data_IF_567337995095
#
_entry.id   IF_567337995095
#
_cell.length_a   1.000
_cell.length_b   1.000
_cell.length_c   1.000
_cell.angle_alpha   90.00
_cell.angle_beta   90.00
_cell.angle_gamma   90.00
#
_symmetry.space_group_name_H-M   'P 1'
#
loop_
_entity.id
_entity.type
_entity.pdbx_description
1 polymer ?
#
# COMPACT_ATOMS: atom_id res chain seq x y z
N UNK A 1 -2.64 -4.73 -5.94
CA UNK A 1 -2.84 -3.23 -4.95
C UNK A 1 -4.03 -2.43 -5.06
N UNK A 2 -3.61 -1.50 -6.31
CA UNK A 2 -4.10 -0.38 -7.04
C UNK A 2 -5.79 -0.26 -7.12
N UNK A 3 -6.42 -1.65 -7.89
CA UNK A 3 -7.41 -2.05 -7.61
C UNK A 3 -8.33 -2.62 -6.41
N UNK A 4 -7.52 -2.74 -5.57
CA UNK A 4 -8.49 -3.63 -4.41
C UNK A 4 -8.68 -2.43 -3.40
N UNK A 5 -7.14 -1.58 -3.68
CA UNK A 5 -7.16 0.04 -2.36
C UNK A 5 -8.58 0.34 -2.97
N UNK A 6 -8.89 0.93 -4.26
CA UNK A 6 -9.99 1.45 -4.65
C UNK A 6 -10.97 0.71 -4.31
N UNK A 7 -11.48 -0.65 -4.33
CA UNK A 7 -12.71 -1.36 -4.22
C UNK A 7 -12.53 -0.64 -2.48
N UNK A 8 -11.60 -1.50 -1.52
CA UNK A 8 -11.87 -1.00 -0.19
C UNK A 8 -12.14 0.29 0.07
N UNK A 9 -11.83 0.76 -0.34
CA UNK A 9 -11.90 2.81 0.14
C UNK A 9 -13.31 3.38 -0.59
N UNK A 10 -14.20 2.67 -1.69
CA UNK A 10 -15.06 2.59 -1.67
C UNK A 10 -15.30 4.25 -2.47
N UNK A 11 -14.94 4.71 -3.12
CA UNK A 11 -15.10 5.88 -3.94
C UNK A 11 -14.59 6.70 -3.23
N UNK A 12 -13.68 6.85 -1.82
CA UNK A 12 -13.02 7.88 -0.90
C UNK A 12 -11.67 7.93 -1.33
N UNK A 13 -11.10 7.18 -2.09
CA UNK A 13 -9.86 7.32 -2.37
C UNK A 13 -9.70 6.91 -3.86
N UNK A 14 -8.34 7.07 -4.67
CA UNK A 14 -7.58 6.61 -5.54
C UNK A 14 -6.01 6.50 -5.45
N UNK A 15 -5.68 5.43 -5.97
CA UNK A 15 -4.07 5.23 -5.93
C UNK A 15 -3.68 4.62 -7.41
N UNK A 16 -2.71 5.09 -7.17
CA UNK A 16 -1.65 4.63 -8.75
C UNK A 16 -0.43 3.86 -8.45
N UNK A 17 -0.04 3.01 -9.10
CA UNK A 17 1.44 2.76 -9.48
C UNK A 17 2.11 3.04 -10.41
N UNK A 18 3.34 3.75 -10.45
CA UNK A 18 4.10 4.30 -11.37
C UNK A 18 5.24 4.18 -11.83
N UNK A 19 6.07 4.51 -13.05
CA UNK A 19 7.87 3.98 -13.06
C UNK A 19 8.28 4.17 -12.25
N UNK A 20 9.10 3.24 -11.70
CA UNK A 20 10.44 3.55 -11.06
C UNK A 20 10.13 3.15 -9.34
N UNK A 21 9.15 2.33 -8.71
CA UNK A 21 8.40 2.00 -7.91
C UNK A 21 7.96 3.18 -7.17
N UNK A 22 7.21 4.22 -7.72
CA UNK A 22 6.48 5.17 -7.08
C UNK A 22 4.71 4.66 -7.35
N UNK A 23 4.02 4.72 -5.95
CA UNK A 23 3.13 4.85 -6.09
C UNK A 23 1.77 6.29 -5.11
N UNK A 24 1.29 7.03 -5.76
CA UNK A 24 0.91 8.03 -5.78
C UNK A 24 -0.71 7.18 -4.50
N UNK A 25 -1.15 8.52 -3.77
CA UNK A 25 -2.65 8.47 -3.79
C UNK A 25 -2.90 9.97 -3.20
N UNK A 26 -4.70 9.99 -3.85
CA UNK A 26 -5.34 10.56 -3.21
C UNK A 26 -6.38 10.54 -2.12
N UNK A 27 -6.27 10.79 -1.33
CA UNK A 27 -7.44 10.51 -0.11
C UNK A 27 -8.30 11.41 0.46
N UNK A 28 -9.51 11.49 0.18
CA UNK A 28 -10.88 12.37 0.53
C UNK A 28 -11.16 12.24 1.66
N UNK A 29 -11.21 12.88 2.55
CA UNK A 29 -11.46 12.56 4.08
C UNK A 29 -13.19 13.39 4.31
N UNK A 30 -13.77 12.77 5.51
CA UNK A 30 -15.28 12.90 5.73
C UNK A 30 -15.19 14.81 5.83
N UNK A 31 -14.67 15.06 5.70
CA UNK A 31 -14.67 16.97 5.69
C UNK A 31 -14.74 17.50 5.05
N UNK A 32 -14.82 16.88 3.56
CA UNK A 32 -14.02 16.98 2.33
C UNK A 32 -12.83 17.62 1.92
N UNK A 33 -11.78 18.19 2.88
CA UNK A 33 -10.23 17.46 2.41
C UNK A 33 -9.84 16.69 1.84
N UNK A 34 -8.44 16.64 1.44
CA UNK A 34 -7.81 15.90 0.49
C UNK A 34 -6.34 15.52 0.55
N UNK A 35 -5.71 14.56 1.32
CA UNK A 35 -4.41 14.24 1.99
C UNK A 35 -3.77 13.86 0.16
N UNK A 36 -2.85 13.91 -0.49
CA UNK A 36 -2.07 13.78 -1.36
C UNK A 36 -0.78 12.97 -0.73
N UNK A 37 -0.71 11.39 -1.16
CA UNK A 37 0.73 10.76 -0.83
C UNK A 37 1.57 10.26 -1.93
N UNK A 38 2.38 10.23 -1.51
CA UNK A 38 3.43 9.67 -3.31
C UNK A 38 4.88 8.55 -2.12
N UNK A 39 4.53 7.44 -2.05
CA UNK A 39 5.67 6.52 -1.74
C UNK A 39 6.87 5.92 -2.77
N UNK A 40 7.72 5.76 -2.54
CA UNK A 40 9.13 5.96 -3.47
C UNK A 40 10.07 4.75 -3.04
N UNK A 41 10.21 3.89 -3.27
CA UNK A 41 11.15 2.92 -3.42
C UNK A 41 12.68 3.63 -3.67
N UNK A 42 13.44 3.25 -3.11
CA UNK A 42 14.76 4.64 -3.42
C UNK A 42 15.12 3.69 -4.40
N UNK A 43 15.37 2.02 -4.07
CA UNK A 43 16.16 1.25 -5.69
C UNK A 43 15.55 0.81 -6.57
N UNK A 44 14.12 2.02 -7.04
CA UNK A 44 13.67 1.95 -8.03
C UNK A 44 12.82 0.40 -8.33
N UNK A 45 13.00 -0.04 -7.13
CA UNK A 45 12.09 -1.69 -7.26
C UNK A 45 11.02 -1.99 -6.87
N UNK A 46 9.91 -2.38 -7.22
CA UNK A 46 8.31 -2.26 -6.56
C UNK A 46 8.37 -3.30 -5.74
N UNK A 47 8.96 -4.35 -5.34
CA UNK A 47 8.68 -5.37 -4.02
C UNK A 47 8.52 -4.80 -2.73
N UNK A 48 8.93 -4.23 -2.33
CA UNK A 48 8.91 -3.16 -0.94
C UNK A 48 7.45 -2.16 -0.83
N UNK A 49 6.80 -2.20 -2.17
CA UNK A 49 6.03 -1.04 -2.62
C UNK A 49 4.54 -0.98 -1.94
N UNK A 50 4.00 -2.65 -1.85
CA UNK A 50 2.87 -2.95 -1.22
C UNK A 50 2.93 -2.45 -0.07
N UNK A 51 4.05 -3.73 0.73
CA UNK A 51 4.59 -3.44 2.27
C UNK A 51 4.95 -2.32 2.96
N UNK A 52 5.21 -1.16 1.97
CA UNK A 52 5.81 -0.30 2.20
C UNK A 52 4.26 1.06 2.78
N UNK A 53 3.54 0.66 1.54
CA UNK A 53 2.15 1.19 1.61
C UNK A 53 1.27 0.82 2.50
N UNK A 54 0.97 -0.18 2.61
CA UNK A 54 0.41 -0.99 3.71
C UNK A 54 1.00 -0.07 5.15
N UNK A 55 2.35 -0.24 5.35
CA UNK A 55 3.20 0.24 6.91
C UNK A 55 2.53 1.81 6.79
N UNK A 56 2.93 2.60 5.87
CA UNK A 56 2.13 3.99 6.12
C UNK A 56 0.94 4.72 6.27
N UNK A 57 0.18 3.69 5.13
CA UNK A 57 -0.98 3.73 5.31
C UNK A 57 -2.28 4.02 6.66
N UNK A 58 -1.40 2.56 7.75
CA UNK A 58 -1.77 2.31 9.02
C UNK A 58 -0.99 3.32 10.20
N UNK A 59 0.25 3.65 9.76
CA UNK A 59 1.00 4.70 11.06
C UNK A 59 0.05 5.65 10.82
N UNK A 60 -0.38 6.19 9.78
CA UNK A 60 -1.24 7.29 9.79
C UNK A 60 -2.39 7.80 9.73
N UNK A 61 -2.95 6.03 10.08
CA UNK A 61 -4.64 6.06 10.81
C UNK A 61 -5.01 6.17 9.20
N UNK A 62 -4.80 6.01 8.26
CA UNK A 62 -5.64 6.35 6.77
C UNK A 62 -6.79 5.40 6.48
N UNK A 63 -7.03 4.51 7.08
CA UNK A 63 -8.11 3.24 7.13
C UNK A 63 -8.60 3.19 8.11
N UNK A 64 -9.74 2.88 7.64
CA UNK A 64 -11.09 2.14 8.82
C UNK A 64 -10.31 0.72 9.24
N UNK A 65 -10.37 0.18 10.06
CA UNK A 65 -9.95 -1.54 10.24
C UNK A 65 -10.53 -2.19 9.45
N UNK A 66 -11.77 -1.69 8.57
CA UNK A 66 -12.69 -3.19 7.85
C UNK A 66 -12.00 -2.96 6.61
N UNK A 67 -11.43 -1.55 5.92
CA UNK A 67 -10.91 -1.38 5.06
C UNK A 67 -9.05 -1.86 5.12
N UNK A 68 -8.89 -1.83 6.33
CA UNK A 68 -7.17 -2.29 6.19
C UNK A 68 -7.48 -3.60 6.47
N UNK A 69 -8.30 -4.65 7.11
CA UNK A 69 -8.17 -5.54 7.24
C UNK A 69 -8.37 -6.28 5.55
N UNK A 70 -9.52 -5.67 4.55
CA UNK A 70 -9.47 -6.05 3.54
C UNK A 70 -8.56 -6.37 2.54
N UNK A 71 -7.04 -5.26 2.96
CA UNK A 71 -5.52 -5.53 2.41
C UNK A 71 -4.58 -6.12 2.83
N UNK A 72 -4.96 -6.91 4.01
CA UNK A 72 -4.10 -7.12 5.02
C UNK A 72 -3.04 -8.44 4.04
N UNK A 73 -3.28 -8.84 3.15
CA UNK A 73 -2.73 -9.91 2.07
C UNK A 73 -1.36 -9.16 1.81
N UNK A 74 -1.22 -7.42 1.72
CA UNK A 74 -0.32 -6.22 1.37
C UNK A 74 0.79 -6.52 2.17
N UNK A 75 0.12 -6.07 3.70
CA UNK A 75 1.03 -5.92 4.41
C UNK A 75 2.41 -7.00 4.76
N UNK A 76 2.39 -8.19 4.38
CA UNK A 76 3.44 -9.10 4.65
C UNK A 76 3.41 -9.79 3.26
N UNK A 77 3.92 -9.34 1.90
CA UNK A 77 3.66 -10.21 0.91
C UNK A 77 4.67 -11.25 0.78
N UNK A 78 4.12 -12.81 0.27
CA UNK A 78 5.24 -13.66 0.21
C UNK A 78 6.02 -13.68 -0.89
N UNK A 79 6.96 -13.94 -1.04
CA UNK A 79 7.64 -13.59 -1.93
C UNK A 79 7.71 -15.21 -2.34
N UNK A 80 8.03 -15.98 -4.15
CA UNK A 80 7.82 -16.75 -4.67
C UNK A 80 8.75 -17.29 -5.28
N UNK A 81 9.28 -18.35 -5.84
CA UNK A 81 9.88 -18.48 -6.93
C UNK A 81 9.20 -18.61 -8.59
N UNK A 82 10.04 -18.88 -9.11
CA UNK A 82 8.86 -19.26 -10.81
C UNK A 82 8.28 -20.68 -10.32
N UNK A 83 8.83 -21.46 -9.46
CA UNK A 83 7.95 -22.83 -9.23
C UNK A 83 6.71 -22.64 -8.17
N UNK A 84 6.33 -21.67 -8.10
CA UNK A 84 5.41 -20.57 -7.40
C UNK A 84 6.01 -21.16 -5.71
N UNK A 85 7.09 -22.34 -5.63
CA UNK A 85 7.17 -21.92 -3.60
C UNK A 85 7.48 -20.44 -2.91
N UNK A 86 7.13 -20.78 -1.74
CA UNK A 86 7.25 -19.34 -1.23
C UNK A 86 9.14 -19.48 -0.47
N UNK A 87 9.77 -18.24 -0.71
CA UNK A 87 10.91 -18.23 -0.51
C UNK A 87 11.06 -17.38 0.81
N UNK A 88 10.65 -16.56 0.91
CA UNK A 88 10.29 -15.50 1.81
C UNK A 88 9.47 -14.65 2.11
N UNK A 89 9.15 -13.46 3.06
CA UNK A 89 7.81 -12.36 2.96
C UNK A 89 8.94 -11.31 2.49
N UNK A 90 8.01 -10.16 2.82
CA UNK A 90 8.67 -8.74 3.00
C UNK A 90 7.67 -8.08 4.04
N UNK A 91 8.14 -7.25 4.67
CA UNK A 91 8.16 -6.53 5.91
C UNK A 91 8.78 -5.46 5.86
N UNK A 92 7.77 -4.68 5.94
CA UNK A 92 7.96 -2.81 6.63
C UNK A 92 8.22 -2.26 8.07
N UNK A 93 9.07 -2.14 8.69
CA UNK A 93 9.11 -1.10 9.69
C UNK A 93 9.23 0.50 9.65
N UNK A 94 8.84 0.91 10.25
CA UNK A 94 8.77 2.72 10.11
C UNK A 94 9.82 2.79 11.70
N UNK A 95 10.77 3.59 11.51
CA UNK A 95 11.21 4.13 12.60
C UNK A 95 11.52 5.93 12.58
N UNK A 96 11.23 6.04 13.95
CA UNK A 96 11.06 7.77 14.39
C UNK A 96 12.51 8.33 14.97
#
# INVERSE_FOLDING_TARGET
FDTDFITAMNGKAVCKVGGEAIRGFGIRKPDGSVIGVVIKVLDGNIRALDSSSMAFLNEMELLTDEENQSLEKYREPVLKNHRKISVGKISTGIDF
#
